data_IF_859498114779
#
_entry.id   IF_859498114779
#
_cell.length_a   1.000
_cell.length_b   1.000
_cell.length_c   1.000
_cell.angle_alpha   90.00
_cell.angle_beta   90.00
_cell.angle_gamma   90.00
#
_symmetry.space_group_name_H-M   'P 1'
#
loop_
_entity.id
_entity.type
_entity.pdbx_description
1 polymer ?
#
# COMPACT_ATOMS: atom_id res chain seq x y z
N UNK A 1 -7.15 -14.28 11.27
CA UNK A 1 -6.09 -14.65 10.26
C UNK A 1 -5.90 -16.03 9.46
N UNK A 2 -7.11 -16.75 10.22
CA UNK A 2 -7.31 -17.94 9.56
C UNK A 2 -8.17 -18.53 8.09
N UNK A 3 -8.45 -16.99 7.31
CA UNK A 3 -8.84 -17.03 6.15
C UNK A 3 -8.64 -16.95 4.92
N UNK A 4 -6.85 -16.79 4.84
CA UNK A 4 -6.51 -17.01 3.37
C UNK A 4 -5.18 -18.22 3.58
N UNK A 5 -5.40 -19.11 3.00
CA UNK A 5 -5.15 -20.12 2.34
C UNK A 5 -3.33 -19.54 2.14
N UNK A 6 -2.46 -19.51 3.31
CA UNK A 6 -1.03 -18.31 2.86
C UNK A 6 -0.10 -19.51 2.29
N UNK A 7 -0.29 -20.82 2.47
CA UNK A 7 0.44 -21.34 1.97
C UNK A 7 0.40 -21.80 0.06
N UNK A 8 -0.74 -21.45 -0.45
CA UNK A 8 -1.05 -21.25 -1.47
C UNK A 8 -0.81 -20.04 -1.97
N UNK A 9 -0.82 -19.04 -1.21
CA UNK A 9 -0.82 -17.67 -1.50
C UNK A 9 0.88 -17.28 -2.04
N UNK A 10 1.72 -18.17 -1.40
CA UNK A 10 3.05 -17.84 -1.03
C UNK A 10 3.49 -19.10 -2.66
N UNK A 11 2.76 -20.11 -2.38
CA UNK A 11 3.50 -20.84 -3.77
C UNK A 11 2.61 -20.45 -5.08
N UNK A 12 1.92 -20.01 -5.27
CA UNK A 12 1.14 -18.93 -6.59
C UNK A 12 2.01 -17.76 -6.65
N UNK A 13 2.27 -17.15 -6.25
CA UNK A 13 2.89 -16.37 -6.46
C UNK A 13 4.78 -16.30 -6.88
N UNK A 14 5.57 -17.21 -6.03
CA UNK A 14 6.24 -17.84 -6.56
C UNK A 14 6.43 -17.75 -7.81
N UNK A 15 5.65 -18.79 -7.97
CA UNK A 15 6.05 -20.14 -9.13
C UNK A 15 4.81 -18.95 -10.39
N UNK A 16 4.08 -18.42 -10.43
CA UNK A 16 3.39 -17.97 -11.26
C UNK A 16 2.92 -16.36 -11.08
N UNK A 17 3.05 -15.81 -9.59
CA UNK A 17 2.56 -14.20 -9.98
C UNK A 17 3.75 -13.26 -10.35
N UNK A 18 5.05 -13.83 -9.66
CA UNK A 18 6.08 -13.32 -9.72
C UNK A 18 6.71 -13.04 -11.39
N UNK A 19 7.27 -14.15 -11.41
CA UNK A 19 7.69 -15.04 -12.99
C UNK A 19 7.03 -14.08 -14.24
N UNK A 20 5.33 -14.53 -13.81
CA UNK A 20 4.46 -14.03 -14.77
C UNK A 20 3.94 -12.71 -15.40
N UNK A 21 4.23 -12.03 -13.99
CA UNK A 21 3.57 -10.63 -14.15
C UNK A 21 4.56 -9.77 -13.69
N UNK A 22 5.70 -9.73 -12.76
CA UNK A 22 6.08 -8.76 -12.31
C UNK A 22 7.23 -8.54 -13.77
N UNK A 23 7.78 -9.31 -13.65
CA UNK A 23 9.11 -9.28 -15.31
C UNK A 23 8.49 -8.32 -16.21
N UNK A 24 7.26 -7.97 -16.50
CA UNK A 24 7.00 -7.75 -17.93
C UNK A 24 7.64 -6.01 -18.31
N UNK A 25 8.25 -5.15 -17.47
CA UNK A 25 8.64 -3.81 -17.68
C UNK A 25 10.25 -4.06 -18.07
N UNK A 26 10.77 -4.99 -17.17
CA UNK A 26 12.35 -5.38 -17.34
C UNK A 26 12.39 -6.39 -18.98
N UNK A 27 11.56 -7.17 -18.81
CA UNK A 27 11.33 -8.07 -20.33
C UNK A 27 11.31 -6.78 -22.01
N UNK A 28 10.02 -6.10 -21.74
CA UNK A 28 9.75 -5.39 -22.53
C UNK A 28 11.43 -4.33 -22.66
N UNK A 29 11.68 -3.65 -21.90
CA UNK A 29 13.65 -3.02 -21.44
C UNK A 29 14.07 -3.86 -22.82
N UNK A 30 14.48 -5.12 -22.16
CA UNK A 30 15.48 -6.25 -22.76
C UNK A 30 15.02 -6.16 -24.40
N UNK A 31 13.94 -6.39 -24.91
CA UNK A 31 13.52 -6.48 -25.94
C UNK A 31 13.61 -5.41 -27.47
N UNK A 32 13.45 -4.10 -26.29
CA UNK A 32 13.51 -3.17 -27.26
C UNK A 32 14.72 -1.65 -27.26
N UNK A 33 15.03 -1.15 -28.32
CA UNK A 33 16.41 -0.32 -27.69
C UNK A 33 16.14 0.82 -26.92
N UNK A 34 17.39 1.32 -26.60
CA UNK A 34 16.70 2.27 -25.54
C UNK A 34 16.35 3.82 -25.86
N UNK A 35 16.45 3.72 -26.77
CA UNK A 35 15.29 5.02 -27.42
C UNK A 35 13.74 4.76 -27.99
N UNK A 36 13.06 3.70 -26.75
CA UNK A 36 11.87 3.28 -27.04
C UNK A 36 11.16 4.33 -25.31
N UNK A 37 12.35 3.56 -24.48
CA UNK A 37 12.09 4.24 -23.25
C UNK A 37 13.10 5.06 -22.24
N UNK A 38 13.84 6.17 -23.20
CA UNK A 38 14.41 6.93 -22.44
C UNK A 38 13.54 8.40 -22.42
N UNK A 39 14.12 8.59 -20.80
CA UNK A 39 13.32 9.95 -20.65
C UNK A 39 14.67 10.76 -20.16
N UNK A 40 14.20 12.34 -20.38
CA UNK A 40 15.03 12.93 -20.06
C UNK A 40 15.64 12.99 -18.23
N UNK A 41 16.53 13.01 -18.12
CA UNK A 41 17.53 13.23 -16.95
C UNK A 41 15.92 13.67 -15.70
N UNK A 42 15.61 15.08 -15.20
CA UNK A 42 14.93 15.68 -14.69
C UNK A 42 13.68 14.42 -14.37
N UNK A 43 13.04 13.84 -15.32
CA UNK A 43 11.67 12.81 -15.58
C UNK A 43 12.26 11.38 -14.57
N UNK A 44 13.49 11.18 -14.67
CA UNK A 44 14.79 10.16 -14.20
C UNK A 44 14.43 10.57 -12.42
N UNK A 45 14.75 11.22 -11.83
CA UNK A 45 14.81 12.01 -10.96
C UNK A 45 13.39 12.34 -10.23
N UNK A 46 12.53 12.80 -10.65
CA UNK A 46 11.40 12.51 -10.42
C UNK A 46 10.74 11.14 -9.89
N UNK A 47 11.02 10.37 -10.95
CA UNK A 47 10.21 9.04 -10.66
C UNK A 47 11.28 8.33 -9.27
N UNK A 48 12.20 8.26 -9.51
CA UNK A 48 13.10 8.36 -7.95
C UNK A 48 12.76 8.85 -6.94
N UNK A 49 12.23 10.35 -6.84
CA UNK A 49 11.83 11.03 -5.55
C UNK A 49 10.72 10.34 -5.43
N UNK A 50 9.81 9.88 -6.53
CA UNK A 50 8.33 9.22 -6.05
C UNK A 50 8.27 8.08 -5.90
N UNK A 51 9.44 7.51 -6.58
CA UNK A 51 9.26 6.16 -5.88
C UNK A 51 9.80 5.98 -4.28
N UNK A 52 10.89 6.74 -4.08
CA UNK A 52 11.38 6.73 -2.70
C UNK A 52 10.51 7.48 -1.81
N UNK A 53 9.17 8.24 -2.05
CA UNK A 53 8.11 9.23 -1.24
C UNK A 53 7.18 7.95 -0.57
N UNK A 54 6.77 7.18 -2.28
CA UNK A 54 6.17 6.21 -1.96
C UNK A 54 6.39 4.46 -0.80
N UNK A 55 7.98 4.38 -0.67
CA UNK A 55 8.80 3.93 0.39
C UNK A 55 8.31 4.32 1.73
N UNK A 56 8.54 5.35 1.50
CA UNK A 56 8.20 6.05 2.90
C UNK A 56 6.89 6.27 3.34
N UNK A 57 5.89 6.07 2.98
CA UNK A 57 4.20 6.34 2.86
C UNK A 57 4.07 4.92 3.51
N UNK A 58 4.51 3.99 2.40
CA UNK A 58 4.40 2.34 2.50
C UNK A 58 4.82 1.73 3.94
N UNK A 59 6.09 2.09 4.73
CA UNK A 59 6.79 1.56 5.57
C UNK A 59 6.40 2.35 6.46
N UNK A 60 5.98 3.31 6.91
CA UNK A 60 5.79 4.50 7.85
C UNK A 60 3.66 4.90 8.32
N UNK A 61 3.16 3.94 7.40
CA UNK A 61 2.25 4.02 7.47
C UNK A 61 1.80 2.51 8.18
N UNK A 62 2.28 1.88 7.42
CA UNK A 62 2.41 0.18 8.38
C UNK A 62 3.03 0.55 9.67
N UNK A 63 4.09 1.17 9.79
CA UNK A 63 4.88 1.40 11.32
C UNK A 63 3.57 2.24 12.32
N UNK A 64 3.03 2.79 11.58
CA UNK A 64 2.25 3.70 12.43
C UNK A 64 0.66 2.95 13.31
N UNK A 65 0.41 2.12 12.53
CA UNK A 65 -0.73 1.14 12.27
C UNK A 65 -0.61 0.26 13.78
N UNK A 66 0.89 -0.86 13.24
CA UNK A 66 1.42 -2.02 14.21
C UNK A 66 1.67 -0.76 15.40
N UNK A 67 2.40 -0.10 15.45
CA UNK A 67 2.77 0.64 17.00
C UNK A 67 1.80 1.33 17.52
N UNK A 68 0.60 1.51 16.87
CA UNK A 68 -0.78 2.54 17.52
C UNK A 68 -0.94 1.10 18.31
N UNK A 69 -1.12 -0.07 17.62
CA UNK A 69 -1.88 -1.35 18.40
C UNK A 69 -1.37 -2.00 19.99
N UNK A 70 0.26 -1.77 19.63
CA UNK A 70 1.17 -1.92 20.80
C UNK A 70 1.30 -0.81 21.72
N UNK A 71 1.06 0.46 21.26
CA UNK A 71 0.89 1.54 22.71
C UNK A 71 -0.38 1.39 22.80
N UNK A 72 -1.81 0.75 22.86
CA UNK A 72 -2.66 0.21 23.47
C UNK A 72 -2.77 -0.65 24.17
N UNK A 73 -1.90 -1.79 23.95
CA UNK A 73 -1.35 -2.54 24.47
C UNK A 73 -0.20 -2.39 25.66
N UNK A 74 0.29 -1.41 25.59
CA UNK A 74 1.63 -1.19 26.30
C UNK A 74 2.65 -2.42 26.32
N UNK A 75 2.82 -2.44 25.16
CA UNK A 75 3.97 -3.40 24.86
C UNK A 75 4.98 -2.85 23.57
N UNK A 76 4.62 -1.63 23.23
CA UNK A 76 5.68 -0.60 22.15
C UNK A 76 6.77 -0.92 22.89
N UNK A 77 8.09 -1.86 22.26
CA UNK A 77 9.03 -2.06 22.65
C UNK A 77 10.30 -0.72 21.84
N UNK A 78 10.37 0.44 21.64
CA UNK A 78 11.69 1.28 20.74
C UNK A 78 13.12 -0.13 20.61
N UNK A 79 13.51 -0.23 19.32
CA UNK A 79 14.24 -0.91 18.90
C UNK A 79 15.20 -0.43 18.62
N UNK A 80 16.52 0.13 18.97
CA UNK A 80 17.54 0.67 17.99
C UNK A 80 18.13 0.09 16.90
N UNK A 81 18.20 -1.39 16.75
CA UNK A 81 18.85 -2.25 15.73
C UNK A 81 18.76 -1.47 14.52
N UNK A 82 17.41 -1.14 13.83
CA UNK A 82 17.61 -0.87 12.48
C UNK A 82 17.50 1.21 12.24
N UNK A 83 17.65 1.93 11.60
CA UNK A 83 17.08 2.95 11.27
C UNK A 83 15.36 3.08 11.04
N UNK A 84 14.54 3.73 11.82
CA UNK A 84 13.44 3.86 11.80
C UNK A 84 12.74 5.12 10.93
N UNK A 85 12.26 5.17 9.99
CA UNK A 85 12.01 6.09 8.77
C UNK A 85 11.07 6.82 10.19
N UNK A 86 11.28 8.31 9.90
CA UNK A 86 10.39 9.68 10.45
C UNK A 86 8.91 8.94 10.78
N UNK A 87 8.34 9.89 11.97
CA UNK A 87 7.04 9.67 11.81
C UNK A 87 6.26 8.10 11.83
N UNK A 88 7.32 7.22 12.49
CA UNK A 88 6.68 5.92 12.48
C UNK A 88 5.96 5.80 13.87
N UNK A 89 6.33 6.70 14.83
CA UNK A 89 4.97 6.57 15.65
C UNK A 89 4.71 7.69 15.83
N UNK A 90 3.67 7.96 16.26
CA UNK A 90 2.31 8.94 16.42
C UNK A 90 2.45 9.23 18.27
N UNK A 91 2.96 10.94 18.64
CA UNK A 91 2.52 10.65 19.59
C UNK A 91 1.00 11.10 19.93
N UNK A 92 0.49 10.70 21.16
CA UNK A 92 -0.78 11.16 21.18
C UNK A 92 -1.78 10.54 20.43
N UNK A 93 -2.15 9.27 19.42
CA UNK A 93 -2.63 9.38 17.95
C UNK A 93 -3.58 9.48 18.70
N UNK A 94 -4.82 10.08 17.26
CA UNK A 94 -6.83 10.14 17.53
C UNK A 94 -6.72 9.12 16.85
N UNK A 95 -7.78 8.34 17.38
CA UNK A 95 -8.33 7.01 17.54
C UNK A 95 -9.76 6.95 17.80
N UNK A 96 -10.71 6.07 16.85
CA UNK A 96 -12.02 5.75 17.20
C UNK A 96 -12.31 4.85 18.45
N UNK A 97 -12.74 4.30 19.06
CA UNK A 97 -12.96 3.43 20.46
C UNK A 97 -14.25 2.95 19.82
N UNK A 98 -14.43 1.47 19.55
CA UNK A 98 -15.01 0.54 19.29
C UNK A 98 -15.74 0.16 20.34
N UNK A 99 -17.33 -0.13 19.95
CA UNK A 99 -18.21 -0.63 20.88
C UNK A 99 -17.68 -2.26 21.82
N UNK A 100 -16.56 -2.97 20.17
CA UNK A 100 -16.12 -4.30 20.40
C UNK A 100 -14.60 -3.57 21.35
N UNK A 101 -14.30 -2.85 22.33
CA UNK A 101 -13.24 -3.16 22.97
C UNK A 101 -11.67 -2.75 21.89
N UNK A 102 -11.96 -2.50 20.70
CA UNK A 102 -11.10 -2.54 19.49
C UNK A 102 -10.79 -0.69 18.91
N UNK A 103 -9.81 -0.38 18.67
CA UNK A 103 -9.46 0.96 18.76
C UNK A 103 -9.49 1.24 17.04
N UNK A 104 -9.95 2.32 16.04
CA UNK A 104 -9.58 2.42 14.91
C UNK A 104 -8.64 3.65 14.35
N UNK A 105 -7.50 3.64 14.26
CA UNK A 105 -6.68 4.86 14.19
C UNK A 105 -7.06 5.25 12.92
N UNK A 106 -7.58 7.43 13.56
CA UNK A 106 -7.66 8.57 12.38
C UNK A 106 -6.57 9.50 12.70
N UNK A 107 -5.29 8.97 12.85
CA UNK A 107 -4.48 9.97 12.67
C UNK A 107 -3.26 9.50 11.90
N UNK A 108 -2.30 10.25 12.10
CA UNK A 108 -1.35 9.96 10.45
C UNK A 108 -1.54 9.62 9.59
N UNK A 109 -0.97 9.03 8.53
CA UNK A 109 -1.50 8.37 6.91
C UNK A 109 -2.86 7.90 7.20
N UNK A 110 -3.50 7.43 8.33
CA UNK A 110 -4.41 6.94 8.29
C UNK A 110 -5.97 7.86 8.53
N UNK A 111 -5.61 9.29 8.91
CA UNK A 111 -6.70 10.15 8.62
C UNK A 111 -7.02 10.38 7.07
N UNK A 112 -6.17 10.40 6.65
CA UNK A 112 -5.87 10.93 4.56
C UNK A 112 -6.68 9.54 4.08
N UNK A 113 -6.90 8.50 4.17
CA UNK A 113 -6.69 7.33 3.66
C UNK A 113 -6.62 6.35 4.78
N UNK A 114 -8.08 5.00 4.22
CA UNK A 114 -8.84 3.72 5.04
C UNK A 114 -7.32 2.71 4.76
N UNK A 115 -6.95 3.29 3.72
CA UNK A 115 -6.12 2.37 3.14
C UNK A 115 -4.43 2.81 2.23
N UNK A 116 -3.84 3.66 3.12
CA UNK A 116 -2.62 4.74 2.80
C UNK A 116 -1.55 3.78 1.98
N UNK A 117 -1.39 2.59 2.59
CA UNK A 117 -0.04 1.58 2.11
C UNK A 117 -0.72 1.10 0.78
N UNK A 118 -2.13 0.92 0.82
CA UNK A 118 -2.48 0.58 -0.70
C UNK A 118 -1.96 1.19 -2.03
N UNK A 119 -2.10 2.72 -1.54
CA UNK A 119 -1.70 3.94 -2.56
C UNK A 119 -0.58 3.81 -2.92
N UNK A 120 0.49 3.88 -1.53
CA UNK A 120 1.98 3.60 -1.51
C UNK A 120 2.30 2.54 -2.57
N UNK A 121 1.82 1.36 -2.30
CA UNK A 121 2.07 0.15 -3.05
C UNK A 121 1.84 -0.14 -4.51
N UNK A 122 0.46 0.49 -5.07
CA UNK A 122 0.10 0.70 -6.48
C UNK A 122 1.31 1.71 -6.92
N UNK A 123 1.56 3.24 -6.36
CA UNK A 123 2.06 3.76 -7.06
C UNK A 123 3.74 3.53 -7.29
N UNK A 124 4.15 2.77 -7.04
CA UNK A 124 5.45 1.53 -6.59
C UNK A 124 5.51 0.92 -8.35
N UNK A 125 3.82 0.01 -8.00
CA UNK A 125 3.85 -0.78 -9.04
C UNK A 125 3.73 -0.22 -10.72
N UNK A 126 2.89 1.12 -10.52
CA UNK A 126 2.94 2.09 -11.26
C UNK A 126 4.26 2.30 -12.28
N UNK A 127 5.05 2.83 -11.08
CA UNK A 127 6.10 3.34 -11.89
C UNK A 127 7.27 2.32 -12.10
N UNK A 128 6.95 0.84 -11.82
CA UNK A 128 7.54 0.04 -12.71
C UNK A 128 7.42 -0.07 -14.22
N UNK A 129 5.98 0.23 -14.27
CA UNK A 129 5.70 0.13 -15.58
C UNK A 129 6.00 1.66 -16.66
N UNK A 130 6.21 2.47 -15.90
CA UNK A 130 6.71 3.81 -16.37
C UNK A 130 7.79 3.84 -16.76
N UNK A 131 8.69 3.49 -16.00
CA UNK A 131 10.07 3.35 -16.16
C UNK A 131 10.20 3.05 -18.03
N UNK A 132 9.57 1.84 -18.05
CA UNK A 132 9.65 1.35 -19.62
C UNK A 132 8.82 2.28 -20.81
N UNK A 133 8.38 3.43 -20.59
CA UNK A 133 7.99 4.28 -21.17
C UNK A 133 6.30 4.15 -21.62
N UNK A 134 5.72 4.89 -22.70
CA UNK A 134 4.43 4.84 -22.90
C UNK A 134 4.03 4.60 -24.00
N UNK A 135 4.93 4.02 -24.70
CA UNK A 135 5.03 3.26 -26.32
C UNK A 135 3.86 2.14 -26.06
N UNK A 136 3.88 1.43 -25.29
CA UNK A 136 3.19 0.25 -24.92
C UNK A 136 2.35 0.18 -23.52
N UNK A 137 1.48 -0.45 -23.81
CA UNK A 137 0.44 -0.95 -22.57
C UNK A 137 1.54 -2.17 -21.60
N UNK A 138 2.19 -3.27 -22.52
CA UNK A 138 2.56 -4.33 -21.76
C UNK A 138 3.17 -3.74 -20.47
N UNK A 139 4.33 -2.88 -20.23
CA UNK A 139 4.99 -2.80 -19.13
C UNK A 139 4.41 -2.52 -18.13
N UNK A 140 2.85 -1.64 -18.15
CA UNK A 140 2.10 -1.52 -17.07
C UNK A 140 1.03 -2.17 -16.63
N UNK A 141 0.93 -4.09 -17.33
CA UNK A 141 -0.25 -4.76 -17.23
C UNK A 141 0.52 -5.57 -15.37
N UNK A 142 1.64 -5.20 -15.06
CA UNK A 142 1.76 -5.53 -13.35
C UNK A 142 1.03 -4.55 -12.87
N UNK A 143 0.97 -3.33 -12.91
CA UNK A 143 0.04 -2.43 -12.69
C UNK A 143 -1.73 -2.63 -12.16
N UNK A 144 -1.70 -2.90 -13.41
CA UNK A 144 -3.14 -3.05 -14.09
C UNK A 144 -3.41 -3.94 -12.98
N UNK A 145 -3.39 -5.17 -12.89
CA UNK A 145 -3.27 -6.34 -12.38
C UNK A 145 -3.52 -6.64 -11.15
N UNK A 146 -2.38 -5.51 -10.34
CA UNK A 146 -1.88 -5.47 -9.02
C UNK A 146 -3.23 -4.24 -8.25
N UNK A 147 -3.73 -3.85 -9.25
CA UNK A 147 -4.84 -2.67 -8.91
C UNK A 147 -6.16 -3.59 -8.75
N UNK A 148 -6.49 -4.19 -9.64
CA UNK A 148 -7.35 -5.15 -9.53
C UNK A 148 -7.60 -6.23 -8.14
N UNK A 149 -6.27 -6.65 -7.89
CA UNK A 149 -6.07 -7.35 -6.94
C UNK A 149 -6.12 -6.42 -5.95
N UNK A 150 -5.85 -5.35 -5.23
CA UNK A 150 -5.80 -4.49 -4.65
C UNK A 150 -7.33 -4.02 -4.12
N UNK A 151 -7.99 -3.69 -5.01
CA UNK A 151 -9.24 -3.55 -5.18
C UNK A 151 -10.15 -4.51 -4.64
N UNK A 152 -10.17 -6.01 -5.05
CA UNK A 152 -10.52 -6.89 -4.76
C UNK A 152 -10.42 -6.94 -2.77
N UNK A 153 -9.47 -7.15 -3.00
CA UNK A 153 -8.64 -7.10 -1.35
C UNK A 153 -9.43 -6.09 -0.38
N UNK A 154 -9.28 -5.03 -0.45
CA UNK A 154 -9.96 -3.66 -0.11
C UNK A 154 -11.34 -3.75 0.31
N UNK A 155 -12.35 -4.21 -1.23
CA UNK A 155 -13.93 -4.95 -0.91
C UNK A 155 -13.81 -5.89 0.23
N UNK A 156 -13.14 -6.53 0.32
CA UNK A 156 -13.77 -8.25 0.88
C UNK A 156 -13.11 -7.45 2.32
N UNK A 157 -11.77 -6.54 2.85
CA UNK A 157 -11.09 -6.22 4.25
C UNK A 157 -12.87 -5.30 4.54
N UNK A 158 -13.34 -4.26 3.78
CA UNK A 158 -14.26 -3.37 4.00
C UNK A 158 -15.74 -4.55 4.70
N UNK A 159 -16.14 -5.36 3.80
CA UNK A 159 -17.49 -5.70 3.98
C UNK A 159 -16.82 -6.74 5.97
N UNK A 160 -15.49 -7.21 5.84
CA UNK A 160 -15.17 -7.63 7.20
C UNK A 160 -15.19 -6.69 8.41
N UNK A 161 -15.11 -5.56 7.64
CA UNK A 161 -14.93 -4.22 8.58
C UNK A 161 -16.07 -3.67 8.87
N UNK A 162 -16.88 -3.82 8.18
CA UNK A 162 -18.26 -3.38 8.68
C UNK A 162 -19.65 -4.25 9.16
N UNK A 163 -18.83 -5.81 8.76
CA UNK A 163 -19.99 -7.10 9.83
C UNK A 163 -19.54 -7.22 11.08
N UNK A 164 -17.98 -6.31 11.08
CA UNK A 164 -16.96 -6.51 12.62
C UNK A 164 -18.03 -5.23 13.40
N UNK A 165 -17.59 -3.82 13.28
CA UNK A 165 -17.69 -3.12 13.45
C UNK A 165 -19.12 -2.41 13.35
N UNK A 166 -20.38 -2.63 13.00
CA UNK A 166 -21.39 -1.96 12.77
C UNK A 166 -21.94 -0.60 12.37
N UNK A 167 -22.36 0.41 13.10
CA UNK A 167 -22.24 1.40 13.44
C UNK A 167 -21.03 2.23 13.15
N UNK A 168 -20.19 1.91 14.42
CA UNK A 168 -18.77 2.08 14.27
C UNK A 168 -17.92 2.18 13.38
N UNK A 169 -18.23 1.35 12.36
CA UNK A 169 -17.70 1.56 11.07
C UNK A 169 -18.12 2.55 9.78
N UNK A 170 -19.03 2.92 9.93
CA UNK A 170 -19.99 4.09 9.42
C UNK A 170 -19.20 5.40 10.23
N UNK A 171 -19.23 5.62 11.51
CA UNK A 171 -18.75 6.92 11.55
C UNK A 171 -16.96 7.24 11.59
N UNK A 172 -16.38 5.62 11.15
CA UNK A 172 -14.78 5.88 10.71
C UNK A 172 -15.24 6.04 9.50
N UNK A 173 -15.92 5.55 8.60
CA UNK A 173 -16.05 5.88 6.96
C UNK A 173 -16.45 7.64 7.05
N UNK A 174 -16.99 7.95 7.78
CA UNK A 174 -17.18 9.39 7.39
C UNK A 174 -16.08 10.35 8.11
N UNK A 175 -15.43 9.92 8.88
CA UNK A 175 -14.03 10.71 9.04
C UNK A 175 -12.86 10.88 8.33
N UNK A 176 -12.87 9.22 7.81
CA UNK A 176 -11.83 8.67 6.78
C UNK A 176 -12.83 8.77 5.54
N UNK A 177 -13.03 9.43 4.33
CA UNK A 177 -14.01 8.94 3.58
C UNK A 177 -13.50 8.11 2.52
N UNK A 178 -11.95 8.24 1.98
CA UNK A 178 -11.69 7.36 0.65
C UNK A 178 -10.79 6.36 1.37
N UNK A 179 -10.86 5.36 0.13
CA UNK A 179 -10.46 3.75 0.75
C UNK A 179 -9.11 4.01 0.51
N UNK A 180 -8.65 4.02 -0.65
CA UNK A 180 -7.13 4.31 -0.97
C UNK A 180 -6.94 4.84 -2.11
N UNK A 181 -7.66 5.44 -2.97
CA UNK A 181 -7.40 6.43 -3.91
C UNK A 181 -7.73 7.90 -3.60
N UNK A 182 -7.26 8.95 -2.88
CA UNK A 182 -7.66 9.81 -2.78
C UNK A 182 -8.40 10.82 -3.92
N UNK A 183 -9.51 10.98 -3.48
CA UNK A 183 -11.04 12.18 -4.05
C UNK A 183 -11.55 11.31 -5.15
N UNK A 184 -11.73 10.04 -5.05
CA UNK A 184 -11.81 9.17 -6.16
C UNK A 184 -12.58 7.76 -5.53
N UNK A 185 -11.97 7.04 -4.83
CA UNK A 185 -12.14 6.10 -3.87
C UNK A 185 -12.10 5.06 -2.64
#
# INVERSE_FOLDING_TARGET
MFHEKWGFMVIFWNFAGVPFTYCYSIVYMAAHPPEYYRFSTPTYVFMYALLLFAHFVFDSSMAQKSRFRMQLQGTLKVRWSFPQWPWSTLSNPRYLQTEHGNALLIDGWWQFLRKPNYTADWTQAFLWGAIAGTRSVIPYYYSVFFLAVLTHRCSRDFERCARKYGKDWDKYCRIVPYRFIPFVY
#
